data_IF_427022284345
#
_entry.id   IF_427022284345
#
_cell.length_a   1.000
_cell.length_b   1.000
_cell.length_c   1.000
_cell.angle_alpha   90.00
_cell.angle_beta   90.00
_cell.angle_gamma   90.00
#
_symmetry.space_group_name_H-M   'P 1'
#
loop_
_entity.id
_entity.type
_entity.pdbx_description
1 polymer ?
#
# COMPACT_ATOMS: atom_id res chain seq x y z
N UNK A 1 -7.99 28.70 -4.56
CA UNK A 1 -9.09 28.28 -4.29
C UNK A 1 -8.90 27.22 -3.60
N UNK A 2 -9.64 27.25 -1.96
CA UNK A 2 -10.03 25.96 -1.48
C UNK A 2 -10.27 24.74 -2.36
N UNK A 3 -9.66 23.94 -2.44
CA UNK A 3 -10.11 22.77 -3.40
C UNK A 3 -10.94 21.84 -2.09
N UNK A 4 -12.13 21.83 -1.92
CA UNK A 4 -12.88 20.68 -1.42
C UNK A 4 -12.82 19.17 -1.86
N UNK A 5 -12.22 18.60 -0.92
CA UNK A 5 -12.08 17.30 -1.20
C UNK A 5 -13.28 16.72 -1.33
N UNK A 6 -13.82 16.25 -2.55
CA UNK A 6 -14.95 14.97 -2.39
C UNK A 6 -14.88 14.14 -2.01
N UNK A 7 -16.03 14.21 -1.11
CA UNK A 7 -16.37 12.94 0.31
C UNK A 7 -17.27 11.72 -1.08
N UNK A 8 -15.97 11.22 -1.05
CA UNK A 8 -16.48 9.84 -1.80
C UNK A 8 -17.32 8.11 -0.53
N UNK A 9 -18.46 8.40 -0.63
CA UNK A 9 -18.97 7.43 -0.17
C UNK A 9 -19.33 6.05 -0.45
N UNK A 10 -19.29 5.58 -1.48
CA UNK A 10 -19.13 4.54 -2.33
C UNK A 10 -18.39 3.05 -1.90
N UNK A 11 -19.04 2.00 -1.78
CA UNK A 11 -18.65 0.59 -1.22
C UNK A 11 -16.60 0.89 -1.45
N UNK A 12 -16.30 1.11 -2.73
CA UNK A 12 -15.13 1.09 -2.72
C UNK A 12 -14.65 1.70 -4.10
N UNK A 13 -13.90 2.38 -4.87
CA UNK A 13 -12.80 2.64 -3.97
C UNK A 13 -12.64 3.92 -3.02
N UNK A 14 -12.56 4.30 -1.92
CA UNK A 14 -12.59 5.19 -1.21
C UNK A 14 -11.52 6.57 -1.10
N UNK A 15 -11.88 7.33 -0.57
CA UNK A 15 -10.59 8.78 -0.32
C UNK A 15 -9.58 7.91 0.27
N UNK A 16 -8.00 8.57 -0.46
CA UNK A 16 -6.92 8.10 0.43
C UNK A 16 -6.31 8.97 1.09
N UNK A 17 -5.92 8.71 2.67
CA UNK A 17 -5.27 9.73 3.31
C UNK A 17 -4.19 10.27 2.60
N UNK A 18 -4.74 12.03 2.69
CA UNK A 18 -2.74 12.39 2.13
C UNK A 18 -1.38 12.04 2.74
N UNK A 19 -1.19 11.04 3.66
CA UNK A 19 -0.12 10.46 3.91
C UNK A 19 0.44 9.63 3.13
N UNK A 20 -0.38 8.60 2.49
CA UNK A 20 -0.29 7.81 1.47
C UNK A 20 -0.11 8.25 -0.02
N UNK A 21 -0.99 9.33 -0.54
CA UNK A 21 -0.67 9.80 -1.64
C UNK A 21 1.06 10.42 -1.39
N UNK A 22 0.84 11.40 -0.30
CA UNK A 22 2.38 11.98 -0.71
C UNK A 22 3.45 11.02 -0.32
N UNK A 23 3.10 9.57 -0.19
CA UNK A 23 4.43 8.76 -0.35
C UNK A 23 4.54 8.06 -1.52
N UNK A 24 3.53 8.00 -2.29
CA UNK A 24 3.62 7.62 -3.67
C UNK A 24 4.01 8.83 -4.85
N UNK A 25 4.47 9.75 -4.32
CA UNK A 25 5.37 10.86 -4.81
C UNK A 25 6.23 10.89 -4.52
N UNK A 26 6.96 10.24 -3.63
CA UNK A 26 8.42 9.95 -3.69
C UNK A 26 9.49 9.78 -4.49
N UNK A 27 10.55 10.10 -5.02
CA UNK A 27 11.33 9.67 -6.14
C UNK A 27 11.44 8.31 -6.15
N UNK A 28 11.51 7.51 -7.15
CA UNK A 28 11.63 6.10 -8.05
C UNK A 28 12.92 5.38 -6.71
N UNK A 29 13.35 4.26 -6.51
CA UNK A 29 14.09 3.79 -5.98
C UNK A 29 14.71 2.41 -6.40
N UNK A 30 15.36 2.02 -6.38
CA UNK A 30 16.47 0.55 -7.10
C UNK A 30 15.47 -0.39 -6.86
N UNK A 31 14.70 -1.22 -7.42
CA UNK A 31 14.03 -2.25 -6.97
C UNK A 31 14.79 -3.63 -6.77
N UNK A 32 15.95 -3.80 -7.07
CA UNK A 32 16.76 -4.57 -6.24
C UNK A 32 18.05 -4.25 -5.34
N UNK A 33 17.72 -2.79 -5.18
CA UNK A 33 18.54 -2.26 -4.09
C UNK A 33 18.65 -2.44 -2.89
N UNK A 34 19.12 -2.32 -1.63
CA UNK A 34 19.12 -2.37 -0.03
C UNK A 34 17.48 -1.62 0.21
N UNK A 35 17.26 -0.65 -0.01
CA UNK A 35 16.52 0.18 0.45
C UNK A 35 14.65 -0.49 -0.28
N UNK A 36 15.06 -0.90 -1.13
CA UNK A 36 13.86 -1.51 -1.49
C UNK A 36 13.61 -2.62 -0.73
N UNK A 37 14.34 -3.30 -0.60
CA UNK A 37 14.52 -4.73 0.44
C UNK A 37 14.18 -4.42 1.76
N UNK A 38 14.85 -3.44 2.45
CA UNK A 38 14.07 -3.07 3.76
C UNK A 38 12.59 -2.04 3.83
N UNK A 39 12.32 -1.87 2.39
CA UNK A 39 10.72 -1.16 2.56
C UNK A 39 9.63 -2.49 2.39
N UNK A 40 10.49 -3.46 1.92
CA UNK A 40 9.40 -5.30 1.08
C UNK A 40 9.69 -5.49 3.00
N UNK A 41 10.98 -5.94 3.20
CA UNK A 41 10.25 -6.40 4.84
C UNK A 41 9.75 -5.96 5.77
N UNK A 42 9.30 -4.38 5.63
CA UNK A 42 8.75 -3.61 6.98
C UNK A 42 7.38 -3.56 6.44
N UNK A 43 6.88 -4.15 5.05
CA UNK A 43 5.69 -4.14 4.34
C UNK A 43 5.40 -5.57 4.87
N UNK A 44 6.05 -6.72 4.87
CA UNK A 44 5.83 -8.13 5.48
C UNK A 44 5.44 -8.23 6.87
N UNK A 45 6.10 -7.58 7.62
CA UNK A 45 6.06 -7.36 9.30
C UNK A 45 4.73 -6.49 9.47
N UNK A 46 4.38 -5.43 8.98
CA UNK A 46 2.62 -4.94 8.88
C UNK A 46 1.99 -5.63 8.54
N UNK A 47 2.24 -6.42 7.32
CA UNK A 47 0.97 -7.38 6.91
C UNK A 47 0.70 -8.66 7.90
N UNK A 48 1.84 -9.05 8.56
CA UNK A 48 1.50 -9.89 9.57
C UNK A 48 0.51 -9.29 10.77
N UNK A 49 0.98 -8.55 11.14
CA UNK A 49 0.20 -7.76 12.23
C UNK A 49 -1.14 -7.02 11.64
N UNK A 50 -1.01 -6.62 10.81
CA UNK A 50 -2.74 -6.96 10.18
C UNK A 50 -3.71 -8.07 9.87
N UNK A 51 -3.03 -9.12 9.47
CA UNK A 51 -3.19 -10.37 9.33
C UNK A 51 -3.50 -11.27 10.82
N UNK A 52 -2.86 -10.55 11.66
CA UNK A 52 -2.34 -11.63 12.82
C UNK A 52 -2.11 -12.89 12.69
N UNK A 53 -1.09 -13.11 11.98
CA UNK A 53 -0.38 -14.15 12.01
C UNK A 53 0.92 -14.03 11.55
N UNK A 54 1.22 -15.53 12.22
CA UNK A 54 2.31 -16.14 11.99
C UNK A 54 3.17 -16.51 11.00
N UNK A 55 2.01 -17.04 10.01
CA UNK A 55 2.95 -17.58 8.69
C UNK A 55 3.43 -16.78 7.83
N UNK A 56 4.09 -17.13 6.80
CA UNK A 56 4.84 -16.19 5.80
C UNK A 56 3.10 -15.36 4.93
N UNK A 57 3.57 -14.41 4.38
CA UNK A 57 2.61 -13.82 3.75
C UNK A 57 3.46 -12.99 2.22
N UNK A 58 2.80 -12.97 1.15
CA UNK A 58 2.83 -12.72 0.40
C UNK A 58 2.49 -10.88 -0.40
N UNK A 59 3.29 -9.45 -1.20
CA UNK A 59 2.94 -8.91 -1.81
C UNK A 59 2.24 -9.39 -2.90
N UNK A 60 0.82 -9.31 -3.63
CA UNK A 60 0.59 -9.65 -5.40
C UNK A 60 0.50 -8.13 -5.66
N UNK A 61 1.52 -7.75 -6.58
CA UNK A 61 1.22 -6.64 -7.39
C UNK A 61 0.29 -6.77 -8.07
N UNK A 62 -1.25 -6.76 -8.16
CA UNK A 62 -2.60 -6.91 -8.19
C UNK A 62 -3.61 -6.21 -7.74
N UNK A 63 -4.67 -5.53 -8.42
CA UNK A 63 -5.88 -5.81 -7.61
C UNK A 63 -6.63 -6.32 -6.49
N UNK A 64 -8.13 -6.43 -5.95
CA UNK A 64 -8.41 -6.88 -5.45
C UNK A 64 -8.78 -8.70 -5.59
N UNK A 65 -9.07 -8.33 -7.36
CA UNK A 65 -9.82 -9.78 -7.70
C UNK A 65 -8.76 -10.43 -8.55
N UNK A 66 -7.54 -9.50 -8.24
CA UNK A 66 -6.21 -10.05 -9.59
C UNK A 66 -5.83 -11.12 -7.97
N UNK A 67 -5.88 -11.11 -6.69
CA UNK A 67 -5.59 -11.49 -5.65
C UNK A 67 -6.50 -13.14 -5.78
N UNK A 68 -7.38 -13.32 -6.27
CA UNK A 68 -8.48 -14.33 -6.02
C UNK A 68 -8.12 -15.25 -7.05
N UNK A 69 -8.23 -14.75 -8.59
CA UNK A 69 -8.00 -15.41 -9.44
C UNK A 69 -6.49 -16.13 -9.79
#
# INVERSE_FOLDING_TARGET
MKEQKQLIMLPGPTNVPYRTIRAMMKPMINHRGPEFQALYESIMENLKYVFQTKNEVFVLTSSGTGSIE
#
